data_IF_535000962946
#
_entry.id   IF_535000962946
#
_cell.length_a   1.000
_cell.length_b   1.000
_cell.length_c   1.000
_cell.angle_alpha   90.00
_cell.angle_beta   90.00
_cell.angle_gamma   90.00
#
_symmetry.space_group_name_H-M   'P 1'
#
loop_
_entity.id
_entity.type
_entity.pdbx_description
1 polymer ?
2 non-polymer ?
3 water ?
#
# COMPACT_ATOMS: atom_id res chain seq x y z
N UNK A 3 -7.45 14.95 -6.10
CA UNK A 3 -7.56 14.41 -4.75
C UNK A 3 -7.58 15.53 -3.70
N UNK A 4 -6.41 16.03 -3.32
CA UNK A 4 -6.31 17.09 -2.34
C UNK A 4 -6.44 16.57 -0.92
N UNK A 5 -5.71 17.19 0.00
CA UNK A 5 -4.83 18.30 -0.33
C UNK A 5 -4.32 19.00 0.93
N UNK A 6 -3.06 18.77 1.25
CA UNK A 6 -2.45 19.37 2.42
C UNK A 6 -1.36 18.51 3.03
N UNK A 7 -1.66 17.90 4.17
CA UNK A 7 -0.70 17.04 4.86
C UNK A 7 -1.08 15.57 4.71
N UNK A 8 -0.54 14.74 5.58
CA UNK A 8 -0.82 13.28 5.55
C UNK A 8 -2.32 12.96 5.76
N UNK A 9 -2.85 12.04 4.94
CA UNK A 9 -4.23 11.57 5.04
C UNK A 9 -4.23 10.15 5.58
N UNK A 10 -5.39 9.74 6.14
CA UNK A 10 -5.59 8.45 6.78
C UNK A 10 -5.16 7.26 5.89
N UNK A 11 -5.57 7.23 4.60
CA UNK A 11 -5.23 6.13 3.67
C UNK A 11 -3.71 5.91 3.57
N UNK A 12 -2.94 7.02 3.48
CA UNK A 12 -1.48 7.00 3.35
C UNK A 12 -0.85 6.42 4.61
N UNK A 13 -1.27 6.92 5.79
CA UNK A 13 -0.80 6.47 7.09
C UNK A 13 -1.08 4.97 7.29
N UNK A 14 -2.28 4.50 6.91
CA UNK A 14 -2.65 3.08 7.04
C UNK A 14 -1.77 2.21 6.15
N UNK A 15 -1.51 2.64 4.89
CA UNK A 15 -0.64 1.92 3.96
C UNK A 15 0.79 1.84 4.50
N UNK A 16 1.27 2.93 5.15
CA UNK A 16 2.60 3.01 5.76
C UNK A 16 2.71 1.98 6.90
N UNK A 17 1.64 1.87 7.72
CA UNK A 17 1.56 0.93 8.85
C UNK A 17 1.51 -0.50 8.35
N UNK A 18 0.72 -0.73 7.28
CA UNK A 18 0.53 -2.04 6.67
C UNK A 18 1.76 -2.53 5.90
N UNK A 19 2.68 -1.62 5.50
CA UNK A 19 3.91 -1.93 4.76
C UNK A 19 5.08 -2.31 5.69
N UNK A 20 4.81 -2.44 7.00
CA UNK A 20 5.78 -2.80 8.04
C UNK A 20 5.18 -3.90 8.93
N UNK A 21 5.76 -5.11 8.89
CA UNK A 21 5.31 -6.27 9.65
C UNK A 21 5.47 -6.07 11.17
N UNK A 22 6.25 -5.04 11.59
CA UNK A 22 6.46 -4.69 13.01
C UNK A 22 5.17 -4.12 13.64
N UNK A 23 4.18 -3.76 12.81
CA UNK A 23 2.90 -3.18 13.20
C UNK A 23 1.78 -4.22 13.22
N UNK A 24 2.10 -5.51 12.97
CA UNK A 24 1.15 -6.64 12.92
C UNK A 24 0.24 -6.75 14.15
N UNK A 25 0.75 -6.28 15.30
CA UNK A 25 0.03 -6.25 16.58
C UNK A 25 -1.18 -5.32 16.62
N UNK A 26 -1.26 -4.33 15.71
CA UNK A 26 -2.40 -3.41 15.68
C UNK A 26 -3.10 -3.38 14.31
N UNK A 27 -2.36 -3.61 13.20
CA UNK A 27 -2.89 -3.60 11.84
C UNK A 27 -2.09 -4.55 10.94
N UNK A 28 -2.77 -5.34 10.09
CA UNK A 28 -2.12 -6.31 9.20
C UNK A 28 -2.98 -6.68 8.00
N UNK A 29 -2.31 -7.00 6.86
CA UNK A 29 -2.96 -7.53 5.65
C UNK A 29 -3.39 -8.95 5.99
N UNK A 30 -4.69 -9.24 5.89
CA UNK A 30 -5.25 -10.54 6.25
C UNK A 30 -6.51 -10.82 5.44
N UNK A 31 -6.58 -11.98 4.82
CA UNK A 31 -7.74 -12.41 4.04
C UNK A 31 -7.61 -12.37 2.53
N UNK A 32 -6.63 -11.63 2.04
CA UNK A 32 -6.37 -11.48 0.61
C UNK A 32 -7.24 -10.43 -0.07
N UNK A 33 -6.85 -10.07 -1.31
CA UNK A 33 -7.53 -9.11 -2.19
C UNK A 33 -7.71 -7.75 -1.49
N UNK A 34 -6.61 -7.22 -0.97
CA UNK A 34 -6.53 -5.93 -0.31
C UNK A 34 -7.20 -5.83 1.05
N UNK A 35 -7.61 -6.96 1.63
CA UNK A 35 -8.24 -7.01 2.94
C UNK A 35 -7.19 -6.89 4.03
N UNK A 36 -7.52 -6.10 5.05
CA UNK A 36 -6.68 -5.86 6.21
C UNK A 36 -7.55 -5.82 7.46
N UNK A 37 -6.96 -6.17 8.61
CA UNK A 37 -7.69 -6.18 9.87
C UNK A 37 -7.02 -5.29 10.90
N UNK A 38 -7.83 -4.58 11.70
CA UNK A 38 -7.35 -3.78 12.80
C UNK A 38 -7.25 -4.72 14.01
N UNK A 39 -6.06 -5.31 14.21
CA UNK A 39 -5.74 -6.26 15.29
C UNK A 39 -5.96 -5.61 16.66
N UNK A 40 -5.65 -4.30 16.74
CA UNK A 40 -5.84 -3.43 17.91
C UNK A 40 -6.39 -2.09 17.40
N UNK A 41 -7.74 -1.96 17.26
CA UNK A 41 -8.33 -0.71 16.71
C UNK A 41 -7.96 0.55 17.48
N UNK A 42 -7.92 0.48 18.82
CA UNK A 42 -7.58 1.61 19.68
C UNK A 42 -6.14 2.05 19.50
N UNK A 43 -5.22 1.09 19.21
CA UNK A 43 -3.80 1.40 19.01
C UNK A 43 -3.59 2.11 17.66
N UNK A 44 -4.28 1.66 16.59
CA UNK A 44 -4.22 2.32 15.29
C UNK A 44 -4.68 3.79 15.45
N UNK A 45 -5.81 3.99 16.16
CA UNK A 45 -6.41 5.29 16.46
C UNK A 45 -5.45 6.16 17.27
N UNK A 46 -4.77 5.59 18.29
CA UNK A 46 -3.82 6.30 19.14
C UNK A 46 -2.63 6.78 18.31
N UNK A 47 -2.12 5.91 17.42
CA UNK A 47 -0.98 6.18 16.55
C UNK A 47 -1.30 7.26 15.51
N UNK A 48 -2.53 7.23 14.95
CA UNK A 48 -3.03 8.24 14.00
C UNK A 48 -3.16 9.58 14.71
N UNK A 49 -3.53 9.54 15.99
CA UNK A 49 -3.64 10.69 16.87
C UNK A 49 -2.32 11.38 17.11
N UNK A 50 -1.22 10.60 17.18
CA UNK A 50 0.15 11.10 17.36
C UNK A 50 0.65 11.78 16.08
N UNK A 51 0.41 11.13 14.91
CA UNK A 51 0.81 11.59 13.59
C UNK A 51 0.15 12.92 13.23
N UNK A 52 -1.16 13.07 13.51
CA UNK A 52 -1.90 14.30 13.19
C UNK A 52 -1.95 15.29 14.36
N UNK A 53 -1.25 14.99 15.48
CA UNK A 53 -1.19 15.80 16.70
C UNK A 53 -2.60 16.09 17.25
N UNK A 54 -3.47 15.06 17.22
CA UNK A 54 -4.85 15.09 17.71
C UNK A 54 -4.94 14.13 18.92
N UNK A 55 -4.66 14.61 20.15
CA UNK A 55 -4.64 13.70 21.32
C UNK A 55 -6.00 13.08 21.69
N UNK A 56 -7.11 13.72 21.28
CA UNK A 56 -8.48 13.26 21.57
C UNK A 56 -8.98 12.16 20.58
N UNK A 57 -8.07 11.66 19.71
CA UNK A 57 -8.37 10.64 18.70
C UNK A 57 -8.67 9.29 19.34
N UNK A 58 -9.75 8.65 18.89
CA UNK A 58 -10.26 7.34 19.33
C UNK A 58 -10.70 6.52 18.10
N UNK A 59 -11.12 5.25 18.31
CA UNK A 59 -11.57 4.40 17.20
C UNK A 59 -12.85 4.95 16.53
N UNK A 60 -13.77 5.53 17.32
CA UNK A 60 -15.03 6.11 16.82
C UNK A 60 -14.76 7.19 15.76
N UNK A 61 -13.81 8.10 16.02
CA UNK A 61 -13.42 9.17 15.11
C UNK A 61 -12.68 8.61 13.88
N UNK A 62 -11.82 7.59 14.10
CA UNK A 62 -11.04 6.92 13.06
C UNK A 62 -11.99 6.20 12.07
N UNK A 63 -12.96 5.41 12.58
CA UNK A 63 -13.93 4.68 11.78
C UNK A 63 -14.84 5.65 10.97
N UNK A 64 -15.06 6.87 11.51
CA UNK A 64 -15.85 7.95 10.90
C UNK A 64 -15.13 8.47 9.65
N UNK A 65 -13.80 8.54 9.73
CA UNK A 65 -12.93 9.00 8.65
C UNK A 65 -12.77 7.94 7.54
N UNK A 66 -13.02 6.66 7.86
CA UNK A 66 -12.95 5.58 6.88
C UNK A 66 -14.17 5.60 5.94
N UNK A 67 -15.33 6.12 6.44
CA UNK A 67 -16.59 6.18 5.70
C UNK A 67 -16.48 7.14 4.49
N UNK A 68 -15.52 8.09 4.54
CA UNK A 68 -15.24 9.04 3.46
C UNK A 68 -14.64 8.27 2.29
N UNK A 69 -13.93 7.17 2.60
CA UNK A 69 -13.24 6.42 1.56
C UNK A 69 -14.12 5.41 0.80
N UNK A 70 -15.32 5.11 1.33
CA UNK A 70 -16.25 4.17 0.70
C UNK A 70 -16.83 4.78 -0.58
N UNK A 71 -17.27 6.04 -0.48
CA UNK A 71 -17.86 6.83 -1.56
C UNK A 71 -16.81 7.21 -2.59
N UNK A 72 -15.57 7.50 -2.12
CA UNK A 72 -14.43 7.86 -2.95
C UNK A 72 -13.82 6.60 -3.60
N UNK A 73 -14.31 5.40 -3.21
CA UNK A 73 -13.95 4.06 -3.68
C UNK A 73 -12.46 3.72 -3.47
N UNK A 74 -11.85 4.24 -2.37
CA UNK A 74 -10.47 3.96 -1.98
C UNK A 74 -10.48 2.74 -1.03
N UNK A 75 -11.53 2.64 -0.20
CA UNK A 75 -11.75 1.56 0.75
C UNK A 75 -13.17 1.04 0.69
N UNK A 76 -13.42 0.00 1.50
CA UNK A 76 -14.69 -0.68 1.76
C UNK A 76 -14.59 -1.44 3.10
N UNK A 77 -15.73 -1.74 3.73
CA UNK A 77 -15.76 -2.50 4.99
C UNK A 77 -16.33 -3.89 4.73
N UNK A 78 -15.66 -4.92 5.27
CA UNK A 78 -16.03 -6.33 5.13
C UNK A 78 -17.26 -6.61 6.00
N UNK A 79 -18.34 -7.10 5.37
CA UNK A 79 -19.58 -7.42 6.08
C UNK A 79 -19.45 -8.75 6.81
N UNK A 80 -20.07 -8.82 7.99
CA UNK A 80 -20.04 -9.99 8.85
C UNK A 80 -19.01 -9.84 9.95
N UNK A 81 -17.83 -9.28 9.58
CA UNK A 81 -16.67 -9.01 10.46
C UNK A 81 -16.80 -7.60 11.09
N UNK A 82 -16.06 -7.35 12.19
CA UNK A 82 -16.16 -6.11 12.97
C UNK A 82 -15.08 -5.05 12.67
N UNK A 83 -13.81 -5.46 12.47
CA UNK A 83 -12.69 -4.51 12.29
C UNK A 83 -11.85 -4.88 11.05
N UNK A 84 -12.51 -5.52 10.05
CA UNK A 84 -11.91 -5.91 8.79
C UNK A 84 -12.36 -4.95 7.70
N UNK A 85 -11.39 -4.38 6.99
CA UNK A 85 -11.63 -3.42 5.92
C UNK A 85 -10.90 -3.91 4.67
N UNK A 86 -11.16 -3.27 3.52
CA UNK A 86 -10.54 -3.68 2.26
C UNK A 86 -10.05 -2.45 1.51
N UNK A 87 -8.83 -2.52 1.02
CA UNK A 87 -8.23 -1.47 0.20
C UNK A 87 -8.55 -1.72 -1.27
N UNK A 88 -9.09 -0.71 -1.95
CA UNK A 88 -9.39 -0.79 -3.37
C UNK A 88 -8.31 -0.02 -4.11
N UNK A 89 -7.26 -0.75 -4.56
CA UNK A 89 -6.11 -0.16 -5.27
C UNK A 89 -6.49 0.34 -6.66
N UNK A 90 -7.50 -0.27 -7.29
CA UNK A 90 -8.02 0.16 -8.59
C UNK A 90 -8.76 1.51 -8.42
N UNK A 91 -9.52 1.66 -7.34
CA UNK A 91 -10.24 2.88 -6.98
C UNK A 91 -9.31 4.00 -6.52
N UNK A 92 -8.19 3.62 -5.87
CA UNK A 92 -7.16 4.55 -5.42
C UNK A 92 -6.46 5.15 -6.64
N UNK A 93 -5.98 4.28 -7.56
CA UNK A 93 -5.32 4.65 -8.81
C UNK A 93 -6.18 5.56 -9.68
N UNK A 94 -7.52 5.36 -9.66
CA UNK A 94 -8.49 6.17 -10.39
C UNK A 94 -8.58 7.58 -9.79
N UNK A 95 -8.52 7.67 -8.44
CA UNK A 95 -8.54 8.92 -7.69
C UNK A 95 -7.22 9.70 -7.84
N UNK A 96 -6.15 9.00 -8.26
CA UNK A 96 -4.80 9.55 -8.48
C UNK A 96 -4.69 10.21 -9.86
N UNK A 97 -5.42 9.67 -10.86
CA UNK A 97 -5.42 10.16 -12.23
C UNK A 97 -6.01 11.59 -12.32
N UNK A 98 -5.51 12.45 -13.26
CA UNK A 98 -6.05 13.82 -13.36
C UNK A 98 -7.47 13.86 -13.92
N UNK B 7 -4.04 1.95 -18.55
CA UNK B 7 -4.69 1.08 -17.58
C UNK B 7 -3.81 0.90 -16.34
N UNK B 8 -3.79 -0.31 -15.80
CA UNK B 8 -3.00 -0.60 -14.61
C UNK B 8 -1.52 -0.25 -14.77
N UNK B 9 -0.95 0.35 -13.72
CA UNK B 9 0.47 0.70 -13.70
C UNK B 9 1.19 -0.20 -12.71
N UNK B 10 2.52 -0.32 -12.86
CA UNK B 10 3.38 -1.19 -12.07
C UNK B 10 3.20 -1.00 -10.56
N UNK B 11 3.19 0.26 -10.06
CA UNK B 11 3.05 0.55 -8.64
C UNK B 11 1.77 -0.08 -8.04
N UNK B 12 0.64 0.02 -8.77
CA UNK B 12 -0.67 -0.50 -8.36
C UNK B 12 -0.62 -2.03 -8.27
N UNK B 13 -0.10 -2.69 -9.33
CA UNK B 13 0.05 -4.14 -9.41
C UNK B 13 0.92 -4.67 -8.26
N UNK B 14 2.04 -3.97 -7.96
CA UNK B 14 2.94 -4.36 -6.89
C UNK B 14 2.26 -4.28 -5.54
N UNK B 15 1.50 -3.18 -5.28
CA UNK B 15 0.75 -3.00 -4.03
C UNK B 15 -0.30 -4.09 -3.87
N UNK B 16 -0.96 -4.50 -4.98
CA UNK B 16 -1.97 -5.59 -5.00
C UNK B 16 -1.33 -6.91 -4.61
N UNK B 17 -0.11 -7.19 -5.13
CA UNK B 17 0.66 -8.40 -4.85
C UNK B 17 1.13 -8.40 -3.41
N UNK B 18 1.60 -7.24 -2.93
CA UNK B 18 2.12 -7.06 -1.57
C UNK B 18 1.02 -7.10 -0.50
N UNK B 19 -0.26 -6.85 -0.88
CA UNK B 19 -1.41 -6.85 0.03
C UNK B 19 -2.00 -8.28 0.24
N UNK B 20 -1.34 -9.31 -0.32
CA UNK B 20 -1.72 -10.72 -0.23
C UNK B 20 -0.51 -11.55 0.15
N UNK B 21 -0.53 -12.15 1.36
CA UNK B 21 0.56 -12.98 1.89
C UNK B 21 0.77 -14.27 1.08
N UNK B 22 -0.19 -14.63 0.20
CA UNK B 22 -0.11 -15.80 -0.68
C UNK B 22 0.96 -15.61 -1.78
N UNK B 23 1.43 -14.36 -1.96
CA UNK B 23 2.43 -13.96 -2.95
C UNK B 23 3.82 -13.83 -2.35
N UNK B 24 3.99 -14.16 -1.05
CA UNK B 24 5.25 -14.06 -0.28
C UNK B 24 6.44 -14.77 -0.96
N UNK B 25 6.14 -15.81 -1.76
CA UNK B 25 7.11 -16.58 -2.52
C UNK B 25 7.81 -15.83 -3.62
N UNK B 26 7.25 -14.69 -4.10
CA UNK B 26 7.89 -13.90 -5.14
C UNK B 26 8.08 -12.43 -4.72
N UNK B 27 7.19 -11.88 -3.87
CA UNK B 27 7.26 -10.47 -3.40
C UNK B 27 6.66 -10.36 -1.99
N UNK B 28 7.32 -9.59 -1.09
CA UNK B 28 6.86 -9.41 0.29
C UNK B 28 7.39 -8.14 0.93
N UNK B 29 6.61 -7.55 1.88
CA UNK B 29 7.04 -6.40 2.69
C UNK B 29 8.09 -6.94 3.66
N UNK B 30 9.30 -6.39 3.61
CA UNK B 30 10.40 -6.85 4.46
C UNK B 30 11.37 -5.71 4.71
N UNK B 31 11.74 -5.51 5.98
CA UNK B 31 12.70 -4.49 6.38
C UNK B 31 12.15 -3.27 7.07
N UNK B 32 10.84 -3.05 6.89
CA UNK B 32 10.15 -1.91 7.48
C UNK B 32 10.26 -0.64 6.68
N UNK B 33 9.42 0.34 7.04
CA UNK B 33 9.34 1.69 6.44
C UNK B 33 9.16 1.61 4.91
N UNK B 34 8.14 0.87 4.50
CA UNK B 34 7.73 0.70 3.11
C UNK B 34 8.67 -0.12 2.24
N UNK B 35 9.65 -0.81 2.86
CA UNK B 35 10.59 -1.65 2.13
C UNK B 35 9.96 -3.00 1.79
N UNK B 36 10.21 -3.47 0.56
CA UNK B 36 9.75 -4.76 0.05
C UNK B 36 10.86 -5.45 -0.74
N UNK B 37 10.86 -6.80 -0.75
CA UNK B 37 11.88 -7.59 -1.44
C UNK B 37 11.26 -8.48 -2.50
N UNK B 38 11.93 -8.60 -3.64
CA UNK B 38 11.52 -9.50 -4.71
C UNK B 38 12.14 -10.86 -4.40
N UNK B 39 11.38 -11.72 -3.70
CA UNK B 39 11.78 -13.07 -3.28
C UNK B 39 12.11 -13.94 -4.49
N UNK B 40 11.38 -13.72 -5.60
CA UNK B 40 11.55 -14.37 -6.91
C UNK B 40 11.38 -13.27 -7.98
N UNK B 41 12.47 -12.56 -8.35
CA UNK B 41 12.37 -11.44 -9.30
C UNK B 41 11.77 -11.81 -10.66
N UNK B 42 12.14 -12.98 -11.19
CA UNK B 42 11.66 -13.46 -12.48
C UNK B 42 10.16 -13.77 -12.44
N UNK B 43 9.65 -14.23 -11.28
CA UNK B 43 8.23 -14.56 -11.11
C UNK B 43 7.38 -13.29 -11.06
N UNK B 44 7.85 -12.24 -10.36
CA UNK B 44 7.16 -10.94 -10.31
C UNK B 44 7.04 -10.41 -11.76
N UNK B 45 8.16 -10.45 -12.51
CA UNK B 45 8.27 -10.00 -13.90
C UNK B 45 7.33 -10.79 -14.82
N UNK B 46 7.27 -12.13 -14.63
CA UNK B 46 6.39 -13.02 -15.41
C UNK B 46 4.92 -12.69 -15.16
N UNK B 47 4.56 -12.43 -13.89
CA UNK B 47 3.18 -12.12 -13.46
C UNK B 47 2.75 -10.75 -13.99
N UNK B 48 3.67 -9.75 -13.99
CA UNK B 48 3.43 -8.42 -14.53
C UNK B 48 3.22 -8.50 -16.04
N UNK B 49 3.95 -9.42 -16.68
CA UNK B 49 3.86 -9.71 -18.10
C UNK B 49 2.51 -10.26 -18.49
N UNK B 50 1.88 -11.06 -17.62
CA UNK B 50 0.55 -11.64 -17.82
C UNK B 50 -0.53 -10.56 -17.71
N UNK B 51 -0.43 -9.71 -16.67
CA UNK B 51 -1.36 -8.63 -16.36
C UNK B 51 -1.42 -7.60 -17.49
N UNK B 52 -0.25 -7.21 -18.05
CA UNK B 52 -0.19 -6.21 -19.10
C UNK B 52 -0.18 -6.81 -20.51
N UNK B 53 -0.32 -8.16 -20.61
CA UNK B 53 -0.31 -8.94 -21.85
C UNK B 53 0.97 -8.66 -22.68
N UNK B 54 2.12 -8.60 -21.97
CA UNK B 54 3.45 -8.39 -22.51
C UNK B 54 4.27 -9.68 -22.28
N UNK B 55 4.22 -10.65 -23.20
CA UNK B 55 4.94 -11.92 -22.98
C UNK B 55 6.46 -11.82 -22.93
N UNK B 56 7.05 -10.76 -23.53
CA UNK B 56 8.49 -10.51 -23.59
C UNK B 56 9.04 -9.86 -22.28
N UNK B 57 8.19 -9.72 -21.24
CA UNK B 57 8.56 -9.12 -19.95
C UNK B 57 9.53 -10.01 -19.18
N UNK B 58 10.60 -9.39 -18.66
CA UNK B 58 11.67 -10.01 -17.88
C UNK B 58 12.04 -9.11 -16.68
N UNK B 59 12.97 -9.56 -15.80
CA UNK B 59 13.39 -8.76 -14.65
C UNK B 59 14.11 -7.48 -15.08
N UNK B 60 14.91 -7.51 -16.16
CA UNK B 60 15.64 -6.35 -16.67
C UNK B 60 14.69 -5.19 -17.01
N UNK B 61 13.56 -5.49 -17.70
CA UNK B 61 12.54 -4.51 -18.08
C UNK B 61 11.77 -4.03 -16.85
N UNK B 62 11.48 -4.95 -15.91
CA UNK B 62 10.77 -4.65 -14.66
C UNK B 62 11.59 -3.69 -13.77
N UNK B 63 12.89 -3.98 -13.57
CA UNK B 63 13.81 -3.18 -12.76
C UNK B 63 13.99 -1.79 -13.33
N UNK B 64 13.97 -1.66 -14.67
CA UNK B 64 14.08 -0.39 -15.37
C UNK B 64 12.86 0.48 -15.06
N UNK B 65 11.66 -0.14 -15.04
CA UNK B 65 10.38 0.52 -14.76
C UNK B 65 10.29 0.91 -13.31
N UNK B 66 10.91 0.12 -12.40
CA UNK B 66 10.93 0.34 -10.95
C UNK B 66 11.81 1.53 -10.59
N UNK B 67 12.92 1.71 -11.32
CA UNK B 67 13.87 2.81 -11.12
C UNK B 67 13.28 4.13 -11.64
N UNK B 68 12.27 4.08 -12.55
CA UNK B 68 11.62 5.26 -13.13
C UNK B 68 10.83 6.02 -12.02
N UNK B 69 10.23 5.27 -11.07
CA UNK B 69 9.48 5.76 -9.91
C UNK B 69 10.40 6.48 -8.90
N UNK B 70 11.75 6.44 -9.07
CA UNK B 70 12.67 7.15 -8.18
C UNK B 70 12.56 8.66 -8.36
N UNK B 71 12.52 9.11 -9.63
CA UNK B 71 12.42 10.52 -10.02
C UNK B 71 11.02 11.06 -9.73
N UNK B 72 9.99 10.21 -9.89
CA UNK B 72 8.59 10.53 -9.63
C UNK B 72 8.29 10.49 -8.12
N UNK B 73 9.29 10.03 -7.32
CA UNK B 73 9.32 9.90 -5.86
C UNK B 73 8.20 8.98 -5.31
N UNK B 74 7.81 7.94 -6.08
CA UNK B 74 6.81 6.93 -5.67
C UNK B 74 7.55 5.75 -5.01
N UNK B 75 8.77 5.47 -5.50
CA UNK B 75 9.65 4.42 -5.00
C UNK B 75 11.04 5.01 -4.72
N UNK B 76 11.80 4.40 -3.80
CA UNK B 76 13.14 4.91 -3.49
C UNK B 76 14.15 3.78 -3.49
N UNK B 77 15.43 4.10 -3.81
CA UNK B 77 16.49 3.10 -3.86
C UNK B 77 16.82 2.60 -2.47
N UNK B 78 16.91 1.26 -2.30
CA UNK B 78 17.29 0.62 -1.03
C UNK B 78 18.78 0.32 -1.07
N UNK B 79 19.51 0.71 -0.01
CA UNK B 79 20.94 0.51 0.12
C UNK B 79 21.27 -0.66 1.04
N UNK B 80 22.26 -1.45 0.65
CA UNK B 80 22.75 -2.59 1.41
C UNK B 80 21.97 -3.88 1.26
N UNK B 81 20.99 -3.91 0.32
CA UNK B 81 20.16 -5.10 0.10
C UNK B 81 19.92 -5.34 -1.38
N UNK B 82 20.03 -6.61 -1.81
CA UNK B 82 19.76 -7.04 -3.18
C UNK B 82 18.26 -7.26 -3.37
N UNK B 83 17.77 -7.00 -4.60
CA UNK B 83 16.37 -7.09 -5.06
C UNK B 83 15.37 -6.43 -4.08
N UNK B 84 15.78 -5.31 -3.45
CA UNK B 84 14.94 -4.57 -2.51
C UNK B 84 14.60 -3.19 -3.03
N UNK B 85 13.35 -2.79 -2.82
CA UNK B 85 12.80 -1.50 -3.22
C UNK B 85 11.99 -0.98 -2.07
N UNK B 86 11.83 0.34 -1.99
CA UNK B 86 11.08 1.00 -0.93
C UNK B 86 9.94 1.81 -1.51
N UNK B 87 8.74 1.69 -0.93
CA UNK B 87 7.59 2.46 -1.33
C UNK B 87 7.54 3.76 -0.56
N UNK B 88 7.40 4.89 -1.28
CA UNK B 88 7.28 6.21 -0.68
C UNK B 88 5.82 6.61 -0.77
N UNK B 89 5.05 6.33 0.30
CA UNK B 89 3.62 6.62 0.36
C UNK B 89 3.35 8.13 0.42
N UNK B 90 4.31 8.93 0.94
CA UNK B 90 4.23 10.39 0.98
C UNK B 90 4.32 10.91 -0.44
N UNK B 91 5.32 10.42 -1.18
CA UNK B 91 5.56 10.77 -2.56
C UNK B 91 4.45 10.33 -3.50
N UNK B 92 3.79 9.19 -3.17
CA UNK B 92 2.66 8.66 -3.92
C UNK B 92 1.48 9.60 -3.74
N UNK B 93 1.13 9.94 -2.48
CA UNK B 93 0.06 10.85 -2.10
C UNK B 93 0.21 12.24 -2.75
N UNK B 94 1.48 12.70 -2.91
CA UNK B 94 1.81 13.98 -3.56
C UNK B 94 1.51 13.90 -5.06
N UNK B 95 1.80 12.75 -5.68
CA UNK B 95 1.55 12.49 -7.11
C UNK B 95 0.03 12.31 -7.38
N UNK B 96 -0.76 12.03 -6.33
CA UNK B 96 -2.21 11.85 -6.37
C UNK B 96 -2.94 13.19 -6.33
N UNK B 97 -2.36 14.19 -5.64
CA UNK B 97 -2.92 15.54 -5.50
C UNK B 97 -2.97 16.25 -6.87
N UNK B 98 -3.97 17.15 -7.13
CA UNK B 98 -4.03 17.81 -8.46
C UNK B 98 -2.90 18.81 -8.69
X LIG C 1 -15.62 -5.20 21.88
X LIG C 1 -15.77 -4.44 20.69
X LIG C 1 -16.76 -6.17 22.09
X LIG C 1 -17.99 -5.46 22.26
X LIG C 1 -16.50 -7.02 23.32
X LIG C 1 -17.59 -7.89 23.60
#
# INVERSE_FOLDING_TARGET
SMKGSGQIQLWQFLLELLADRANAGCIAWEGGHGEFKLTDPDEVARRWGERKSKPNMNYDKLSRALRYYYDKNIMSKVHGKRYAYRFDFQGLAQACQPPPAH
SMKGSGQIQLWQFLLELLADRANAGCIAWEGGHGEFKLTDPDEVARRWGERKSKPNMNYDKLSRALRYYYDKNIMSKVHGKRYAYRFDFQGLAQACQPPPAH
GOL C1 O1 C2 O2 C3 O3
#
